data_IF_033086387579
#
_entry.id   IF_033086387579
#
_cell.length_a   1.000
_cell.length_b   1.000
_cell.length_c   1.000
_cell.angle_alpha   90.00
_cell.angle_beta   90.00
_cell.angle_gamma   90.00
#
_symmetry.space_group_name_H-M   'P 1'
#
loop_
_entity.id
_entity.type
_entity.pdbx_description
1 polymer ?
#
# COMPACT_ATOMS: atom_id res chain seq x y z
N UNK A 1 -17.31 -6.69 -37.78
CA UNK A 1 -16.28 -7.54 -36.58
C UNK A 1 -15.27 -7.24 -36.03
N UNK A 2 -15.14 -6.31 -35.42
CA UNK A 2 -14.36 -5.61 -34.67
C UNK A 2 -14.19 -5.27 -33.34
N UNK A 3 -13.33 -6.06 -32.62
CA UNK A 3 -12.55 -5.96 -31.34
C UNK A 3 -11.64 -6.72 -30.66
N UNK A 4 -10.87 -7.65 -31.65
CA UNK A 4 -10.04 -8.77 -31.20
C UNK A 4 -8.66 -7.76 -30.68
N UNK A 5 -8.62 -6.66 -30.75
CA UNK A 5 -7.37 -6.08 -30.39
C UNK A 5 -7.26 -5.88 -28.95
N UNK A 6 -8.52 -5.58 -28.45
CA UNK A 6 -8.33 -4.69 -27.49
C UNK A 6 -8.28 -5.74 -25.90
N UNK A 7 -8.68 -6.93 -26.49
CA UNK A 7 -8.95 -8.42 -25.35
C UNK A 7 -7.57 -8.65 -24.60
N UNK A 8 -6.69 -8.49 -24.79
CA UNK A 8 -5.13 -8.56 -24.17
C UNK A 8 -4.89 -7.50 -23.13
N UNK A 9 -5.73 -5.99 -23.66
CA UNK A 9 -5.30 -5.17 -22.86
C UNK A 9 -6.53 -4.42 -21.88
N UNK A 10 -7.86 -5.15 -22.53
CA UNK A 10 -8.52 -4.68 -21.16
C UNK A 10 -8.59 -5.79 -20.16
N UNK A 11 -7.91 -6.48 -20.83
CA UNK A 11 -8.35 -8.22 -19.61
C UNK A 11 -6.89 -7.81 -18.28
N UNK A 12 -5.72 -7.70 -19.71
CA UNK A 12 -4.40 -6.85 -18.30
C UNK A 12 -4.94 -5.88 -17.57
N UNK A 13 -5.90 -4.62 -18.30
CA UNK A 13 -6.27 -3.32 -17.53
C UNK A 13 -6.96 -3.96 -16.19
N UNK A 14 -8.00 -4.38 -16.45
CA UNK A 14 -9.00 -5.49 -15.44
C UNK A 14 -8.70 -6.17 -14.41
N UNK A 15 -7.50 -7.12 -14.82
CA UNK A 15 -6.52 -7.49 -13.45
C UNK A 15 -5.53 -6.37 -12.95
N UNK A 16 -4.94 -5.29 -13.50
CA UNK A 16 -4.42 -4.56 -12.93
C UNK A 16 -5.23 -3.34 -11.87
N UNK A 17 -6.33 -3.33 -12.44
CA UNK A 17 -7.52 -2.57 -11.54
C UNK A 17 -7.75 -3.12 -10.61
N UNK A 18 -7.79 -4.55 -10.91
CA UNK A 18 -8.63 -5.37 -9.48
C UNK A 18 -7.37 -5.65 -8.74
N UNK A 19 -5.96 -6.22 -8.66
CA UNK A 19 -4.90 -6.01 -8.24
C UNK A 19 -4.50 -4.72 -7.32
N UNK A 20 -4.53 -3.54 -7.95
CA UNK A 20 -4.16 -2.41 -7.47
C UNK A 20 -5.55 -2.10 -6.81
N UNK A 21 -6.52 -1.84 -7.32
CA UNK A 21 -7.63 -1.66 -6.30
C UNK A 21 -7.69 -2.38 -5.03
N UNK A 22 -6.72 -3.87 -4.80
CA UNK A 22 -6.89 -4.74 -3.73
C UNK A 22 -5.45 -4.16 -2.59
N UNK A 23 -4.49 -3.98 -3.46
CA UNK A 23 -3.21 -3.27 -3.31
C UNK A 23 -3.83 -1.71 -2.20
N UNK A 24 -4.26 -0.87 -3.06
CA UNK A 24 -4.69 0.07 -2.37
C UNK A 24 -5.59 -0.04 -0.96
N UNK A 25 -6.32 -0.83 -1.21
CA UNK A 25 -7.45 -0.90 -0.05
C UNK A 25 -6.66 -1.67 1.19
N UNK A 26 -5.55 -2.50 0.90
CA UNK A 26 -4.36 -2.75 2.23
C UNK A 26 -3.55 -2.16 2.78
N UNK A 27 -2.86 -0.98 1.39
CA UNK A 27 -2.20 -0.20 1.89
C UNK A 27 -2.68 0.85 2.72
N UNK A 28 -3.81 1.44 2.71
CA UNK A 28 -4.58 2.40 3.34
C UNK A 28 -5.05 1.99 4.48
N UNK A 29 -5.07 1.04 4.81
CA UNK A 29 -5.53 0.39 5.99
C UNK A 29 -4.19 -0.28 6.76
N UNK A 30 -2.96 -0.19 6.23
CA UNK A 30 -1.63 -0.28 6.73
C UNK A 30 -1.41 0.92 7.03
N UNK A 31 -1.52 1.94 6.39
CA UNK A 31 -0.95 3.50 6.50
C UNK A 31 -1.60 4.20 7.58
N UNK A 32 -3.52 3.94 7.52
CA UNK A 32 -3.68 4.16 8.95
C UNK A 32 -3.99 3.64 9.85
N UNK A 33 -3.19 2.27 10.35
CA UNK A 33 -3.14 1.46 11.32
C UNK A 33 -1.63 2.51 11.99
N UNK A 34 -0.58 2.62 11.04
CA UNK A 34 0.23 3.13 11.48
C UNK A 34 0.63 4.50 11.99
N UNK A 35 -0.56 4.96 11.22
CA UNK A 35 -1.01 6.66 11.59
C UNK A 35 -2.05 6.95 12.77
N UNK A 36 -2.55 5.98 13.48
CA UNK A 36 -3.26 5.74 14.23
C UNK A 36 -2.84 5.03 15.71
N UNK A 37 -1.51 4.51 15.29
CA UNK A 37 -0.35 3.93 16.69
C UNK A 37 0.67 4.98 16.68
N UNK A 38 0.53 6.69 15.85
CA UNK A 38 0.92 7.53 16.16
C UNK A 38 -0.01 8.83 16.51
N UNK A 39 -1.01 8.52 16.76
CA UNK A 39 -1.92 9.23 16.88
C UNK A 39 -2.71 8.76 18.41
N UNK A 40 -3.64 7.65 18.33
CA UNK A 40 -4.18 7.01 18.93
C UNK A 40 -3.90 6.90 20.61
N UNK A 41 -2.81 6.82 20.90
CA UNK A 41 -2.42 6.81 22.55
C UNK A 41 -2.04 8.25 22.88
N UNK A 42 -1.37 9.28 21.99
CA UNK A 42 -1.45 10.21 22.87
C UNK A 42 -2.40 11.24 22.39
N UNK A 43 -3.15 11.37 21.46
CA UNK A 43 -4.44 12.15 21.61
C UNK A 43 -5.73 11.96 21.56
N UNK A 44 -6.06 9.93 21.94
CA UNK A 44 -6.93 10.05 23.11
C UNK A 44 -6.69 10.46 24.67
N UNK A 45 -5.71 10.39 24.90
CA UNK A 45 -5.27 11.10 26.46
C UNK A 45 -5.62 12.61 26.66
N UNK A 46 -5.26 13.30 25.27
CA UNK A 46 -5.61 14.60 25.04
C UNK A 46 -6.96 14.72 25.10
N UNK A 47 -7.90 14.13 24.44
CA UNK A 47 -9.37 13.88 24.08
C UNK A 47 -9.94 13.55 24.93
N UNK A 48 -9.32 12.94 26.43
CA UNK A 48 -10.03 12.17 27.59
C UNK A 48 -9.41 13.32 28.28
N UNK A 49 -8.92 14.15 28.42
CA UNK A 49 -8.78 15.61 29.41
C UNK A 49 -9.27 16.50 28.79
N UNK A 50 -9.72 16.73 27.62
CA UNK A 50 -10.08 18.26 27.15
C UNK A 50 -11.52 18.02 26.12
N UNK A 51 -11.45 16.96 25.65
CA UNK A 51 -12.77 16.65 24.69
C UNK A 51 -14.25 16.20 24.66
N UNK A 52 -15.07 16.64 24.07
CA UNK A 52 -16.40 16.55 24.16
C UNK A 52 -16.67 14.78 24.00
N UNK A 53 -18.21 14.32 24.81
CA UNK A 53 -18.26 12.78 25.03
C UNK A 53 -18.58 11.88 23.42
N UNK A 54 -18.91 12.97 22.67
CA UNK A 54 -19.33 12.35 21.31
C UNK A 54 -17.88 11.94 20.16
N UNK A 55 -16.57 12.50 20.77
CA UNK A 55 -15.94 11.90 19.90
C UNK A 55 -15.15 10.65 20.20
N UNK A 56 -15.19 10.04 21.60
CA UNK A 56 -14.81 9.35 22.28
C UNK A 56 -15.77 7.76 22.07
N UNK A 57 -16.79 7.81 21.27
CA UNK A 57 -16.94 6.98 20.79
C UNK A 57 -16.79 6.26 19.28
N UNK A 58 -16.41 7.48 18.63
CA UNK A 58 -15.47 7.04 17.26
C UNK A 58 -14.31 6.34 17.38
N UNK A 59 -13.96 6.68 18.68
CA UNK A 59 -12.14 6.35 18.81
C UNK A 59 -12.43 4.76 19.86
N UNK A 60 -13.14 4.63 20.40
CA UNK A 60 -13.28 3.55 20.88
C UNK A 60 -14.17 2.17 19.79
N UNK A 61 -14.42 2.48 18.66
CA UNK A 61 -14.48 1.26 17.60
C UNK A 61 -13.44 1.12 16.58
N UNK A 62 -12.40 1.78 16.80
CA UNK A 62 -11.15 1.99 15.59
C UNK A 62 -10.09 1.11 16.90
N UNK A 63 -9.97 1.23 18.28
CA UNK A 63 -9.28 0.22 19.08
C UNK A 63 -9.74 -1.31 18.78
N UNK A 64 -10.61 -1.73 18.54
CA UNK A 64 -10.49 -3.31 18.09
C UNK A 64 -10.09 -3.57 16.85
N UNK A 65 -10.09 -2.39 15.98
CA UNK A 65 -9.30 -2.76 14.26
C UNK A 65 -7.67 -3.23 14.51
N UNK A 66 -7.43 -1.92 15.61
CA UNK A 66 -5.44 -2.50 15.35
C UNK A 66 -5.35 -3.32 16.50
N UNK A 67 -6.38 -3.83 17.65
CA UNK A 67 -6.46 -5.26 18.36
C UNK A 67 -5.86 -6.43 17.58
N UNK A 68 -6.42 -6.31 16.28
CA UNK A 68 -6.23 -7.49 15.65
C UNK A 68 -4.93 -7.04 14.18
N UNK A 69 -4.05 -7.07 14.81
CA UNK A 69 -2.71 -7.03 14.15
C UNK A 69 -2.22 -7.81 13.14
N UNK A 70 -2.35 -8.83 13.30
CA UNK A 70 -2.23 -10.06 12.77
C UNK A 70 -3.52 -9.79 11.28
N UNK A 71 -3.89 -9.95 11.04
CA UNK A 71 -5.16 -9.80 10.08
C UNK A 71 -4.35 -8.51 8.96
N UNK A 72 -4.27 -7.58 9.67
CA UNK A 72 -3.75 -6.50 8.96
C UNK A 72 -2.51 -6.44 8.24
N UNK A 73 -1.21 -7.51 9.24
CA UNK A 73 -0.33 -8.15 8.97
C UNK A 73 -0.08 -8.80 7.92
N UNK A 74 -0.53 -9.87 7.84
CA UNK A 74 -1.19 -10.53 6.55
C UNK A 74 -1.34 -10.18 5.58
N UNK A 75 -2.40 -9.18 5.21
CA UNK A 75 -2.73 -8.29 4.40
C UNK A 75 -1.86 -7.65 3.59
N UNK A 76 -1.22 -6.91 4.62
CA UNK A 76 -0.41 -6.08 4.29
C UNK A 76 1.16 -6.68 3.27
N UNK A 77 1.62 -8.19 3.96
CA UNK A 77 2.64 -8.80 3.61
C UNK A 77 2.28 -9.29 1.99
N UNK A 78 0.71 -9.68 1.74
CA UNK A 78 0.40 -10.32 0.62
C UNK A 78 0.27 -9.12 -0.43
N UNK A 79 -0.47 -7.95 -0.03
CA UNK A 79 -0.66 -6.67 -0.80
C UNK A 79 1.16 -6.34 -1.43
N UNK A 80 1.77 -6.24 -0.40
CA UNK A 80 3.53 -5.72 -0.81
C UNK A 80 4.33 -7.13 -1.76
N UNK A 81 4.11 -8.30 -1.71
CA UNK A 81 4.41 -9.02 -2.00
C UNK A 81 3.92 -9.30 -3.97
N UNK A 82 2.33 -9.20 -3.64
CA UNK A 82 1.98 -9.02 -5.10
C UNK A 82 2.25 -7.79 -6.11
N UNK A 83 2.40 -6.53 -5.03
CA UNK A 83 2.96 -4.91 -5.96
C UNK A 83 4.16 -5.60 -6.93
N UNK A 84 4.90 -6.26 -5.71
CA UNK A 84 6.76 -6.67 -6.23
C UNK A 84 6.53 -7.71 -7.38
N UNK A 85 5.21 -8.42 -7.38
CA UNK A 85 5.98 -9.70 -8.69
C UNK A 85 4.52 -8.44 -9.93
N UNK A 86 3.87 -8.03 -9.85
CA UNK A 86 2.94 -7.68 -10.71
C UNK A 86 3.85 -6.47 -11.75
N UNK A 87 4.83 -5.58 -11.15
CA UNK A 87 4.95 -4.80 -11.65
C UNK A 87 6.09 -5.65 -12.51
N UNK A 88 6.99 -6.29 -12.69
CA UNK A 88 7.99 -6.55 -13.59
C UNK A 88 7.06 -7.56 -14.42
N UNK A 89 6.29 -8.58 -14.26
CA UNK A 89 5.15 -9.10 -15.26
C UNK A 89 4.47 -8.51 -16.10
N UNK A 90 3.94 -7.25 -15.26
CA UNK A 90 3.49 -6.10 -16.68
C UNK A 90 4.55 -5.57 -17.66
N UNK A 91 5.91 -5.35 -17.13
CA UNK A 91 7.08 -4.99 -17.67
C UNK A 91 6.94 -5.90 -19.21
N UNK A 92 7.45 -6.50 -18.74
CA UNK A 92 7.86 -7.86 -19.59
C UNK A 92 7.03 -8.19 -20.74
N UNK A 93 5.29 -7.92 -20.50
CA UNK A 93 4.57 -8.12 -21.15
C UNK A 93 4.94 -6.51 -22.17
N UNK A 94 5.15 -5.77 -22.22
CA UNK A 94 5.39 -3.88 -22.41
C UNK A 94 6.77 -3.91 -23.39
N UNK A 95 7.73 -4.09 -23.14
CA UNK A 95 9.33 -3.75 -22.80
C UNK A 95 9.30 -4.76 -23.59
N UNK A 96 10.93 -5.17 -24.25
CA UNK A 96 11.86 -6.63 -24.26
C UNK A 96 12.24 -7.21 -23.09
N UNK A 97 12.20 -7.93 -22.61
CA UNK A 97 12.71 -9.11 -21.09
C UNK A 97 13.92 -8.38 -20.53
N UNK A 98 14.80 -8.17 -20.97
CA UNK A 98 16.29 -7.55 -20.56
C UNK A 98 15.77 -5.99 -20.01
N UNK A 99 14.97 -5.41 -20.51
CA UNK A 99 14.79 -4.16 -20.31
C UNK A 99 13.68 -3.89 -19.19
N UNK A 100 13.06 -4.64 -19.58
CA UNK A 100 11.63 -4.92 -18.05
C UNK A 100 12.46 -5.02 -16.80
N UNK A 101 13.39 -6.38 -16.57
CA UNK A 101 13.86 -6.74 -15.40
C UNK A 101 15.29 -5.22 -15.59
N UNK A 102 15.73 -4.45 -15.64
CA UNK A 102 16.61 -3.50 -15.09
C UNK A 102 16.13 -2.91 -15.20
N UNK A 103 14.50 -2.16 -15.31
CA UNK A 103 13.66 -0.93 -14.86
C UNK A 103 12.64 -1.35 -14.24
N UNK A 104 12.45 -2.85 -13.97
CA UNK A 104 11.97 -3.16 -12.35
C UNK A 104 12.46 -3.26 -11.38
N UNK A 105 14.13 -3.39 -10.97
CA UNK A 105 14.51 -3.69 -10.01
C UNK A 105 15.19 -2.20 -9.66
N UNK A 106 15.33 -1.62 -10.79
CA UNK A 106 15.47 -0.10 -10.74
C UNK A 106 15.12 1.24 -9.62
N UNK A 107 13.23 0.55 -10.48
CA UNK A 107 12.13 1.18 -9.89
C UNK A 107 11.75 0.54 -8.12
N UNK A 108 11.86 -0.52 -8.13
CA UNK A 108 11.85 -1.34 -6.88
C UNK A 108 13.04 -0.54 -5.92
N UNK A 109 14.34 -0.49 -6.52
CA UNK A 109 15.17 -0.08 -5.42
C UNK A 109 15.11 1.17 -5.29
N UNK A 110 15.12 2.63 -6.20
CA UNK A 110 14.70 3.70 -5.88
C UNK A 110 13.37 3.90 -5.14
N UNK A 111 12.39 3.33 -4.97
CA UNK A 111 11.10 2.95 -4.47
C UNK A 111 11.13 2.37 -2.68
N UNK A 112 12.02 1.60 -2.99
CA UNK A 112 13.00 1.46 -1.04
C UNK A 112 13.53 2.35 -0.73
N UNK A 113 14.64 2.58 -1.71
CA UNK A 113 15.72 3.74 -1.23
C UNK A 113 15.25 4.94 -0.90
N UNK A 114 14.12 5.12 -1.29
CA UNK A 114 13.29 6.83 -1.56
C UNK A 114 12.39 6.51 -0.10
N UNK A 115 12.57 5.35 0.68
CA UNK A 115 11.92 5.66 2.16
C UNK A 115 13.40 5.63 3.19
N UNK A 116 14.47 5.03 2.74
CA UNK A 116 15.48 5.11 3.75
C UNK A 116 16.16 6.20 3.74
N UNK A 117 16.20 6.89 2.40
CA UNK A 117 17.25 8.43 2.32
C UNK A 117 16.25 9.60 3.02
N UNK A 118 16.29 9.57 4.29
CA UNK A 118 16.94 11.13 4.68
C UNK A 118 19.06 11.22 4.38
N UNK A 119 18.93 12.17 3.70
CA UNK A 119 20.03 12.95 3.67
C UNK A 119 21.20 12.04 4.34
N UNK A 120 22.22 11.73 3.66
CA UNK A 120 23.55 11.66 4.01
C UNK A 120 24.51 13.18 3.68
N UNK A 121 24.43 13.90 4.04
CA UNK A 121 25.58 15.00 3.94
C UNK A 121 26.79 14.81 4.95
N UNK A 122 27.79 14.30 4.16
CA UNK A 122 28.83 14.15 5.04
C UNK A 122 29.25 12.38 4.29
N UNK A 123 30.22 12.27 3.44
CA UNK A 123 31.68 12.55 3.68
C UNK A 123 32.40 13.03 2.31
#
# INVERSE_FOLDING_TARGET
MGEDTGCCKTEFWLYLLIIGGLVAFAGLMAGLTLGLMSLGLVDLEVLIKSGRPQDRSHAAKILPVVKNQHLLLCTLLIGNSLAMEALPIFLDKLVPPWAAILISVTLILMFGEVDEIPNSPLI
#
